data_IF_583741321950
#
_entry.id   IF_583741321950
#
_cell.length_a   1.000
_cell.length_b   1.000
_cell.length_c   1.000
_cell.angle_alpha   90.00
_cell.angle_beta   90.00
_cell.angle_gamma   90.00
#
_symmetry.space_group_name_H-M   'P 1'
#
loop_
_entity.id
_entity.type
_entity.pdbx_description
1 polymer ?
#
# COMPACT_ATOMS: atom_id res chain seq x y z
N UNK A 1 -30.77 -3.98 -15.94
CA UNK A 1 -31.21 -5.06 -16.36
C UNK A 1 -30.07 -5.58 -17.72
N UNK A 2 -30.08 -7.00 -17.62
CA UNK A 2 -30.53 -8.28 -16.78
C UNK A 2 -29.31 -9.70 -17.56
N UNK A 3 -29.20 -10.40 -16.78
CA UNK A 3 -29.14 -11.19 -15.71
C UNK A 3 -28.99 -12.40 -15.24
N UNK A 4 -27.73 -12.36 -14.09
CA UNK A 4 -27.50 -13.43 -13.59
C UNK A 4 -26.87 -14.62 -14.24
N UNK A 5 -25.53 -15.14 -13.15
CA UNK A 5 -25.25 -16.28 -13.38
C UNK A 5 -24.84 -16.69 -11.86
N UNK A 6 -25.53 -17.36 -10.87
CA UNK A 6 -25.68 -17.90 -9.50
C UNK A 6 -25.01 -19.45 -9.59
N UNK A 7 -23.83 -19.62 -9.07
CA UNK A 7 -23.56 -20.94 -8.79
C UNK A 7 -24.26 -21.94 -7.76
N UNK A 8 -24.59 -22.81 -8.44
CA UNK A 8 -25.56 -23.80 -7.88
C UNK A 8 -24.80 -24.81 -6.82
N UNK A 9 -25.34 -24.49 -5.31
CA UNK A 9 -24.61 -25.55 -4.77
C UNK A 9 -24.88 -27.23 -4.85
N UNK A 10 -24.03 -28.06 -5.46
CA UNK A 10 -23.16 -29.19 -5.23
C UNK A 10 -22.23 -28.85 -4.61
N UNK A 11 -21.99 -29.48 -2.94
CA UNK A 11 -20.53 -29.52 -2.66
C UNK A 11 -20.03 -30.97 -3.13
N UNK A 12 -19.39 -31.13 -3.69
CA UNK A 12 -18.24 -32.46 -3.99
C UNK A 12 -16.68 -32.07 -3.56
N UNK A 13 -15.71 -32.58 -2.59
CA UNK A 13 -14.66 -32.12 -2.35
C UNK A 13 -13.61 -32.43 -3.25
N UNK A 14 -12.46 -30.77 -3.08
CA UNK A 14 -11.26 -31.13 -3.29
C UNK A 14 -11.26 -30.73 -4.54
N UNK A 15 -11.73 -29.69 -5.28
CA UNK A 15 -11.72 -28.03 -6.28
C UNK A 15 -11.09 -27.06 -5.88
N UNK A 16 -9.81 -27.08 -5.28
CA UNK A 16 -8.68 -26.06 -5.18
C UNK A 16 -9.48 -24.49 -6.42
N UNK A 17 -9.90 -23.87 -5.83
CA UNK A 17 -10.44 -22.18 -6.17
C UNK A 17 -9.14 -21.97 -7.28
N UNK A 18 -8.93 -21.85 -8.60
CA UNK A 18 -7.65 -21.70 -9.70
C UNK A 18 -7.50 -20.53 -9.01
N UNK A 19 -6.39 -19.85 -8.66
CA UNK A 19 -5.45 -18.75 -8.31
C UNK A 19 -5.76 -17.43 -9.05
N UNK A 20 -6.20 -16.56 -8.76
CA UNK A 20 -6.71 -15.28 -9.70
C UNK A 20 -4.97 -15.22 -10.39
N UNK A 21 -4.74 -15.08 -11.84
CA UNK A 21 -3.87 -14.76 -12.60
C UNK A 21 -2.75 -14.06 -11.86
N UNK A 22 -3.09 -12.66 -11.96
CA UNK A 22 -2.36 -11.60 -11.02
C UNK A 22 -1.98 -12.14 -9.32
N UNK A 23 -2.17 -12.93 -8.62
CA UNK A 23 -1.54 -14.13 -7.46
C UNK A 23 -1.17 -14.89 -7.96
N UNK A 24 -1.43 -15.75 -9.00
CA UNK A 24 -0.71 -16.71 -9.29
C UNK A 24 1.03 -16.25 -10.13
N UNK A 25 0.80 -15.40 -11.06
CA UNK A 25 1.92 -14.09 -11.16
C UNK A 25 3.09 -13.94 -9.91
N UNK A 26 2.42 -13.58 -8.72
CA UNK A 26 3.04 -12.75 -7.65
C UNK A 26 3.59 -14.36 -7.27
N UNK A 27 2.88 -15.42 -7.03
CA UNK A 27 3.86 -16.74 -6.99
C UNK A 27 5.07 -16.99 -7.27
N UNK A 28 4.76 -16.76 -8.80
CA UNK A 28 5.88 -17.06 -10.12
C UNK A 28 6.86 -16.57 -9.82
N UNK A 29 7.24 -15.33 -9.08
CA UNK A 29 8.13 -14.22 -8.57
C UNK A 29 8.72 -14.69 -7.49
N UNK A 30 8.08 -15.24 -6.73
CA UNK A 30 8.53 -15.22 -5.31
C UNK A 30 7.59 -14.21 -4.24
N UNK A 31 6.67 -14.12 -4.63
CA UNK A 31 6.09 -12.39 -3.93
C UNK A 31 4.56 -13.45 -3.24
N UNK A 32 4.85 -13.96 -2.24
CA UNK A 32 4.09 -15.33 -1.41
C UNK A 32 3.01 -14.16 -0.70
N UNK A 33 3.25 -13.29 -0.19
CA UNK A 33 2.21 -12.79 0.80
C UNK A 33 1.50 -11.07 0.11
N UNK A 34 0.28 -11.10 0.00
CA UNK A 34 0.03 -9.43 -0.55
C UNK A 34 -0.61 -8.78 0.21
N UNK A 35 -0.55 -7.74 0.70
CA UNK A 35 -1.45 -7.10 1.46
C UNK A 35 -2.50 -5.67 0.46
N UNK A 36 -3.37 -6.33 0.97
CA UNK A 36 -4.31 -5.53 0.08
C UNK A 36 -5.48 -4.35 0.91
N UNK A 37 -4.66 -3.10 0.36
CA UNK A 37 -4.82 -1.55 0.98
C UNK A 37 -6.31 -1.18 0.74
N UNK A 38 -7.10 -1.21 2.64
CA UNK A 38 -8.45 -0.43 2.61
C UNK A 38 -8.37 1.32 3.04
N UNK A 39 -8.88 1.79 1.65
CA UNK A 39 -8.89 3.53 1.93
C UNK A 39 -10.38 4.08 2.42
N UNK A 40 -10.82 3.18 2.52
CA UNK A 40 -12.50 3.38 3.53
C UNK A 40 -13.08 1.90 4.19
N UNK A 41 -14.19 2.45 4.60
CA UNK A 41 -14.85 1.59 4.91
C UNK A 41 -15.55 0.00 3.81
N UNK A 42 -15.95 0.59 2.52
CA UNK A 42 -16.06 -0.26 1.30
C UNK A 42 -14.72 -0.79 0.92
N UNK A 43 -13.94 -0.25 0.79
CA UNK A 43 -12.70 -0.83 0.42
C UNK A 43 -12.37 -1.89 0.91
N UNK A 44 -12.12 -1.54 2.31
CA UNK A 44 -11.64 -2.31 3.44
C UNK A 44 -12.99 -3.90 4.09
N UNK A 45 -13.85 -3.56 3.84
CA UNK A 45 -14.67 -4.62 3.36
C UNK A 45 -14.67 -5.95 2.57
N UNK A 46 -13.95 -5.06 1.03
CA UNK A 46 -13.77 -5.94 0.15
C UNK A 46 -12.44 -6.40 -0.17
N UNK A 47 -11.54 -5.80 0.60
CA UNK A 47 -10.16 -6.09 0.64
C UNK A 47 -10.01 -7.70 2.05
N UNK A 48 -10.84 -7.71 3.01
CA UNK A 48 -11.13 -8.59 3.70
C UNK A 48 -11.65 -9.56 3.01
N UNK A 49 -12.54 -9.34 2.38
CA UNK A 49 -13.23 -10.57 1.61
C UNK A 49 -12.58 -11.20 0.73
N UNK A 50 -11.17 -10.52 0.03
CA UNK A 50 -10.22 -11.31 -0.53
C UNK A 50 -8.97 -12.27 0.52
N UNK A 51 -9.35 -11.70 1.34
CA UNK A 51 -8.24 -12.51 2.57
C UNK A 51 -8.77 -14.33 3.03
N UNK A 52 -9.96 -14.27 3.01
CA UNK A 52 -11.31 -15.62 3.36
C UNK A 52 -11.36 -16.07 1.72
N UNK A 53 -11.22 -15.70 0.86
CA UNK A 53 -11.12 -16.35 -0.26
C UNK A 53 -9.39 -16.72 -0.80
N UNK A 54 -8.32 -16.39 -0.11
CA UNK A 54 -7.18 -16.48 -0.21
C UNK A 54 -6.21 -16.98 0.80
N UNK A 55 -6.38 -17.69 1.80
CA UNK A 55 -6.08 -17.51 3.06
C UNK A 55 -4.48 -17.79 3.25
N UNK A 56 -3.74 -17.33 4.04
CA UNK A 56 -2.77 -17.52 4.35
C UNK A 56 -1.25 -16.56 2.68
N UNK A 57 -2.15 -16.19 1.86
CA UNK A 57 -1.27 -15.60 0.81
C UNK A 57 -1.84 -14.16 0.50
N UNK A 58 -3.41 -13.62 0.90
CA UNK A 58 -4.03 -12.49 0.92
C UNK A 58 -4.33 -12.13 2.30
N UNK A 59 -3.82 -10.47 2.72
CA UNK A 59 -3.95 -9.69 4.26
C UNK A 59 -4.53 -8.48 3.76
N UNK A 60 -4.82 -8.03 4.68
CA UNK A 60 -5.61 -6.46 4.28
C UNK A 60 -5.11 -5.84 5.54
N UNK A 61 -5.29 -4.51 5.21
CA UNK A 61 -5.90 -3.37 5.93
C UNK A 61 -6.77 -2.95 5.81
N UNK A 62 -7.24 -1.83 6.87
CA UNK A 62 -8.19 -1.09 7.05
C UNK A 62 -8.35 -0.09 7.48
N UNK A 63 -8.90 1.39 6.99
CA UNK A 63 -8.38 2.62 7.50
C UNK A 63 -9.27 4.00 6.35
N UNK A 64 -9.56 4.86 6.85
CA UNK A 64 -9.51 6.01 5.93
C UNK A 64 -8.82 7.00 5.85
N UNK A 65 -8.19 6.93 4.28
CA UNK A 65 -7.61 7.87 3.41
C UNK A 65 -7.50 9.32 3.50
N UNK A 66 -6.53 10.12 3.48
CA UNK A 66 -6.77 11.49 3.17
C UNK A 66 -7.35 11.76 1.89
N UNK A 67 -7.64 11.31 1.12
CA UNK A 67 -8.63 11.56 -0.23
C UNK A 67 -10.34 11.18 0.32
N UNK A 68 -10.57 10.21 0.95
CA UNK A 68 -11.90 9.61 1.49
C UNK A 68 -12.00 10.80 2.88
N UNK A 69 -11.07 11.52 3.16
CA UNK A 69 -11.61 11.98 4.63
C UNK A 69 -12.34 12.93 4.69
N UNK A 70 -12.84 13.67 3.48
CA UNK A 70 -13.92 14.38 3.83
C UNK A 70 -15.16 14.42 3.87
N UNK A 71 -15.69 12.78 4.64
CA UNK A 71 -16.87 12.65 5.23
C UNK A 71 -16.68 13.22 6.72
N UNK A 72 -15.30 13.09 6.81
CA UNK A 72 -15.30 13.94 8.27
C UNK A 72 -15.90 15.55 8.58
N UNK A 73 -16.38 16.19 7.33
CA UNK A 73 -16.40 17.30 7.50
C UNK A 73 -18.02 17.80 7.51
N UNK A 74 -18.81 19.03 8.03
CA UNK A 74 -20.23 19.37 8.59
C UNK A 74 -20.41 18.90 7.34
N UNK A 75 -20.06 19.94 5.79
CA UNK A 75 -20.69 19.72 4.34
C UNK A 75 -21.03 18.88 3.90
N UNK A 76 -20.25 17.21 3.80
CA UNK A 76 -20.52 16.37 3.41
C UNK A 76 -21.89 15.64 3.55
N UNK A 77 -22.58 15.80 2.64
CA UNK A 77 -24.25 15.45 2.85
C UNK A 77 -24.89 14.18 2.25
N UNK A 78 -23.88 13.16 1.32
CA UNK A 78 -24.15 11.51 1.08
C UNK A 78 -22.72 11.22 1.11
N UNK A 79 -23.40 9.22 1.19
CA UNK A 79 -22.03 8.07 1.31
C UNK A 79 -21.87 8.25 -0.56
N UNK A 80 -21.08 9.26 -1.19
CA UNK A 80 -20.56 9.45 -2.63
C UNK A 80 -19.21 8.35 -2.67
N UNK A 81 -19.23 7.20 -3.02
CA UNK A 81 -18.06 6.19 -3.14
C UNK A 81 -16.83 7.11 -4.21
N UNK A 82 -15.66 7.52 -3.30
CA UNK A 82 -14.81 8.47 -3.80
C UNK A 82 -14.44 7.88 -5.15
N UNK A 83 -14.85 8.12 -6.38
CA UNK A 83 -15.09 8.30 -8.24
C UNK A 83 -15.66 9.31 -8.89
N UNK A 84 -16.73 9.40 -8.29
CA UNK A 84 -18.28 10.53 -8.89
C UNK A 84 -17.59 12.22 -8.60
N UNK A 85 -16.79 12.90 -9.41
CA UNK A 85 -16.78 14.12 -9.13
C UNK A 85 -17.86 14.76 -9.55
N UNK A 86 -18.08 15.72 -8.59
CA UNK A 86 -18.73 16.81 -8.32
C UNK A 86 -18.49 17.79 -9.42
N UNK A 87 -19.58 18.74 -9.99
CA UNK A 87 -19.35 19.54 -11.66
C UNK A 87 -18.90 20.65 -11.00
N UNK A 88 -17.82 20.83 -10.83
CA UNK A 88 -16.71 22.19 -10.31
C UNK A 88 -15.83 21.66 -11.83
N UNK A 89 -15.63 22.92 -12.44
CA UNK A 89 -15.21 22.72 -13.58
C UNK A 89 -13.01 23.29 -13.47
N UNK A 90 -12.76 22.81 -12.30
CA UNK A 90 -11.25 22.64 -11.92
C UNK A 90 -10.89 21.69 -11.29
N UNK A 91 -10.72 20.29 -11.79
CA UNK A 91 -10.24 19.04 -10.91
C UNK A 91 -8.80 19.36 -10.45
N UNK A 92 -7.73 20.34 -10.41
CA UNK A 92 -6.83 20.42 -9.83
C UNK A 92 -7.09 21.56 -8.50
N UNK A 93 -7.79 22.10 -8.60
CA UNK A 93 -8.15 23.33 -7.60
C UNK A 93 -8.58 22.88 -6.22
N UNK A 94 -8.03 23.20 -5.58
CA UNK A 94 -7.75 22.82 -3.65
C UNK A 94 -9.37 23.15 -3.09
N UNK A 95 -9.81 22.12 -2.21
CA UNK A 95 -11.30 22.41 -1.58
C UNK A 95 -11.33 23.81 -0.89
N UNK A 96 -12.02 24.08 -0.94
CA UNK A 96 -12.24 25.42 0.76
C UNK A 96 -11.58 25.01 2.02
N UNK A 97 -10.81 25.60 2.53
CA UNK A 97 -10.68 25.34 4.20
C UNK A 97 -11.73 26.00 5.13
N UNK A 98 -12.78 26.30 4.51
CA UNK A 98 -13.85 26.92 5.31
C UNK A 98 -14.68 25.66 5.88
N UNK A 99 -14.20 24.40 5.58
CA UNK A 99 -15.50 22.92 5.83
C UNK A 99 -15.01 22.86 7.27
N UNK A 100 -15.69 22.71 8.06
CA UNK A 100 -15.20 22.71 9.31
C UNK A 100 -15.66 20.98 9.67
N UNK A 101 -14.56 20.46 10.65
CA UNK A 101 -14.62 19.03 11.04
C UNK A 101 -15.95 19.03 12.08
N UNK A 102 -16.88 17.92 11.62
CA UNK A 102 -17.96 17.34 12.37
C UNK A 102 -17.42 16.51 13.64
N UNK A 103 -17.68 17.25 15.09
CA UNK A 103 -17.53 16.09 15.82
C UNK A 103 -18.26 15.09 15.78
N UNK A 104 -19.85 15.06 15.78
CA UNK A 104 -20.45 13.98 15.75
C UNK A 104 -20.59 12.86 14.57
N UNK A 105 -20.20 13.34 13.62
CA UNK A 105 -19.70 12.59 12.61
C UNK A 105 -18.54 11.90 12.70
N UNK A 106 -17.17 12.49 13.33
CA UNK A 106 -16.19 11.80 13.65
C UNK A 106 -16.47 10.57 14.81
N UNK A 107 -17.01 11.33 15.89
CA UNK A 107 -16.90 9.96 16.68
C UNK A 107 -17.99 8.86 16.20
N UNK A 108 -18.85 9.24 14.87
CA UNK A 108 -19.54 8.19 14.42
C UNK A 108 -18.68 7.01 14.11
N UNK A 109 -17.92 8.01 12.69
CA UNK A 109 -16.84 6.79 11.58
C UNK A 109 -16.54 6.76 12.62
N UNK A 110 -15.41 7.11 13.57
CA UNK A 110 -14.09 6.65 14.65
C UNK A 110 -15.44 4.78 15.53
N UNK A 111 -16.14 4.86 15.94
CA UNK A 111 -16.84 4.04 16.44
C UNK A 111 -17.25 2.65 14.89
N UNK A 112 -17.65 3.28 14.16
CA UNK A 112 -17.91 2.66 13.03
C UNK A 112 -16.16 1.74 12.55
N UNK A 113 -15.15 2.49 12.37
CA UNK A 113 -13.83 1.41 12.51
C UNK A 113 -13.53 0.85 13.11
N UNK A 114 -13.74 1.61 14.40
CA UNK A 114 -13.35 0.49 15.67
C UNK A 114 -14.04 -0.81 16.03
N UNK A 115 -15.12 -0.89 15.41
CA UNK A 115 -16.20 -1.93 15.44
C UNK A 115 -15.51 -3.27 14.14
N UNK A 116 -15.19 -2.49 13.28
CA UNK A 116 -14.83 -3.13 11.66
C UNK A 116 -13.74 -3.60 12.40
N UNK A 117 -12.45 -3.22 12.80
CA UNK A 117 -11.20 -3.42 13.23
C UNK A 117 -11.29 -4.96 14.25
N UNK A 118 -12.30 -4.71 15.28
CA UNK A 118 -12.45 -5.52 16.59
C UNK A 118 -12.96 -6.90 15.56
N UNK A 119 -14.11 -6.41 14.89
CA UNK A 119 -14.90 -7.62 14.22
C UNK A 119 -13.99 -8.54 12.99
N UNK A 120 -13.12 -7.91 12.56
CA UNK A 120 -12.27 -8.36 11.37
C UNK A 120 -10.80 -8.77 11.97
N UNK A 121 -10.64 -8.69 13.08
CA UNK A 121 -9.59 -9.48 14.10
C UNK A 121 -9.94 -10.75 14.94
N UNK A 122 -11.79 -10.56 15.24
CA UNK A 122 -12.27 -11.40 15.99
C UNK A 122 -13.12 -12.92 14.80
N UNK A 123 -12.82 -12.54 13.63
CA UNK A 123 -13.10 -13.51 12.71
C UNK A 123 -12.54 -14.72 12.82
N UNK A 124 -12.49 -15.66 13.18
CA UNK A 124 -11.60 -16.87 13.10
C UNK A 124 -12.32 -17.92 11.87
N UNK A 125 -12.90 -17.87 10.76
CA UNK A 125 -13.61 -18.65 9.76
C UNK A 125 -12.71 -19.26 8.68
N UNK A 126 -11.37 -18.57 9.10
CA UNK A 126 -9.76 -19.25 8.84
C UNK A 126 -8.91 -19.04 9.78
N UNK A 127 -8.06 -19.83 10.18
CA UNK A 127 -6.95 -20.35 10.79
C UNK A 127 -6.09 -19.05 11.04
N UNK A 128 -5.60 -17.69 9.93
CA UNK A 128 -5.48 -16.62 10.14
C UNK A 128 -6.19 -15.55 10.52
N UNK A 129 -5.44 -14.88 11.08
CA UNK A 129 -6.57 -13.19 10.92
C UNK A 129 -6.09 -12.52 9.34
N UNK A 130 -7.01 -12.31 8.55
CA UNK A 130 -6.51 -11.30 7.50
C UNK A 130 -6.39 -9.98 7.65
N UNK A 131 -7.05 -9.52 8.53
CA UNK A 131 -6.95 -7.99 8.93
C UNK A 131 -5.20 -7.96 9.81
N UNK A 132 -4.21 -7.11 9.14
CA UNK A 132 -3.24 -7.05 9.78
C UNK A 132 -2.42 -5.76 10.25
N UNK A 133 -3.24 -4.65 9.45
CA UNK A 133 -3.01 -3.65 10.00
C UNK A 133 -4.04 -2.20 9.78
N UNK A 134 -3.85 -1.48 10.35
CA UNK A 134 -4.68 -0.16 10.87
C UNK A 134 -4.22 0.87 9.77
N UNK A 135 -4.97 1.39 7.99
CA UNK A 135 -4.19 1.44 7.46
C UNK A 135 -5.12 1.26 5.99
N UNK A 136 -5.20 2.31 4.79
CA UNK A 136 -4.27 3.57 5.17
C UNK A 136 -5.12 4.59 5.29
N UNK A 137 -4.21 5.28 6.30
CA UNK A 137 -4.63 6.49 6.54
C UNK A 137 -3.00 7.57 6.62
N UNK A 138 -3.32 8.80 6.66
CA UNK A 138 -2.17 9.81 7.44
C UNK A 138 -2.79 11.08 6.05
N UNK A 139 -1.51 11.35 5.25
CA UNK A 139 -1.76 13.06 5.04
C UNK A 139 -1.27 13.45 3.33
N UNK A 140 -1.94 13.73 2.43
CA UNK A 140 -1.64 13.80 1.01
C UNK A 140 -2.20 15.43 0.57
N UNK A 141 -0.71 16.62 0.72
CA UNK A 141 -1.21 17.74 0.83
C UNK A 141 -0.73 17.97 -1.17
N UNK A 142 -0.05 16.78 -1.97
CA UNK A 142 -0.91 16.52 -3.18
C UNK A 142 -2.43 17.08 -4.23
N UNK A 143 -3.32 15.96 -3.05
CA UNK A 143 -4.54 15.80 -3.26
C UNK A 143 -5.24 16.88 -2.45
N UNK A 144 -5.26 18.19 -1.96
CA UNK A 144 -5.97 19.18 -1.75
C UNK A 144 -7.48 19.50 -2.22
N UNK A 145 -7.51 18.80 -3.76
CA UNK A 145 -8.83 18.75 -4.58
C UNK A 145 -9.82 17.89 -4.10
N UNK A 146 -9.20 16.56 -3.49
CA UNK A 146 -10.07 15.18 -2.72
C UNK A 146 -10.80 15.72 -1.34
N UNK A 147 -9.85 16.65 -0.18
CA UNK A 147 -10.42 16.64 0.84
C UNK A 147 -8.87 18.05 1.52
N UNK A 148 -9.71 19.04 1.77
CA UNK A 148 -8.98 20.25 2.57
C UNK A 148 -7.54 19.87 3.75
N UNK A 149 -6.59 20.53 3.95
CA UNK A 149 -5.68 20.49 4.75
C UNK A 149 -6.07 20.02 6.05
N UNK A 150 -7.04 21.18 6.90
CA UNK A 150 -7.39 21.03 7.80
C UNK A 150 -8.26 19.86 8.43
N UNK A 151 -9.16 18.93 7.08
CA UNK A 151 -10.08 17.81 7.39
C UNK A 151 -8.90 16.51 7.31
N UNK A 152 -8.22 16.60 6.51
CA UNK A 152 -7.31 15.80 6.55
C UNK A 152 -6.37 15.62 8.29
N UNK A 153 -5.74 16.48 8.59
CA UNK A 153 -5.23 16.46 9.52
C UNK A 153 -6.03 16.49 10.85
N UNK A 154 -7.25 16.60 11.17
CA UNK A 154 -8.49 16.26 11.57
C UNK A 154 -8.63 15.09 11.68
N UNK A 155 -8.82 14.36 10.42
CA UNK A 155 -9.16 12.42 10.29
C UNK A 155 -7.99 11.74 10.89
N UNK A 156 -6.60 12.35 10.28
CA UNK A 156 -5.21 11.60 10.55
C UNK A 156 -5.38 11.74 12.32
N UNK A 157 -5.62 12.91 12.98
CA UNK A 157 -5.75 13.03 14.18
C UNK A 157 -6.45 12.07 15.00
N UNK A 158 -7.84 12.17 14.57
CA UNK A 158 -8.77 10.81 15.11
C UNK A 158 -8.59 9.87 15.04
N UNK A 159 -7.82 8.97 13.71
CA UNK A 159 -7.66 7.63 13.53
C UNK A 159 -6.23 7.49 14.00
N UNK A 160 -5.02 8.43 14.42
CA UNK A 160 -4.14 8.18 15.23
C UNK A 160 -4.56 8.11 16.89
N UNK A 161 -5.53 8.33 17.19
CA UNK A 161 -6.28 8.22 18.78
C UNK A 161 -7.14 6.72 18.92
N UNK A 162 -7.76 6.62 17.86
CA UNK A 162 -8.04 5.22 17.50
C UNK A 162 -7.29 3.78 17.70
N UNK A 163 -5.76 3.80 16.87
CA UNK A 163 -5.08 3.01 16.52
C UNK A 163 -4.33 3.14 18.14
N UNK A 164 -3.57 4.16 18.93
CA UNK A 164 -3.46 4.31 20.00
C UNK A 164 -4.19 3.54 20.73
N UNK A 165 -6.00 3.28 21.30
CA UNK A 165 -6.22 2.70 22.51
C UNK A 165 -6.87 1.51 21.77
N UNK A 166 -6.26 0.95 20.72
CA UNK A 166 -6.55 -0.55 20.29
C UNK A 166 -5.45 -1.78 20.99
N UNK A 167 -6.25 -2.48 21.87
CA UNK A 167 -5.53 -3.97 22.53
C UNK A 167 -5.80 -5.20 21.82
N UNK A 168 -5.12 -5.46 21.54
CA UNK A 168 -3.28 -5.56 21.52
C UNK A 168 -3.52 -4.20 19.89
N UNK A 169 -2.37 -3.27 20.17
CA UNK A 169 -2.27 -2.55 19.12
C UNK A 169 -2.02 -3.14 17.67
N UNK A 170 -2.74 -2.47 16.31
CA UNK A 170 -2.38 -3.31 14.91
C UNK A 170 -1.25 -2.10 14.70
N UNK A 171 -0.32 -2.63 13.69
CA UNK A 171 0.94 -1.50 12.68
C UNK A 171 0.37 -0.95 12.25
N UNK A 172 0.78 -0.19 11.51
CA UNK A 172 0.51 1.13 10.97
C UNK A 172 1.20 1.33 9.58
N UNK A 173 -0.10 1.03 9.03
CA UNK A 173 0.21 1.16 7.13
C UNK A 173 -0.45 2.57 6.66
N UNK A 174 0.79 3.75 7.01
CA UNK A 174 0.56 5.36 6.67
C UNK A 174 0.53 5.90 5.53
N UNK A 175 -0.01 6.88 5.16
CA UNK A 175 0.10 7.52 3.52
C UNK A 175 1.47 9.12 4.07
N UNK A 176 1.87 9.32 3.74
CA UNK A 176 2.61 11.22 3.53
C UNK A 176 3.00 11.36 2.30
N UNK A 177 2.33 12.46 2.23
CA UNK A 177 3.28 13.13 0.39
C UNK A 177 2.48 14.62 0.75
N UNK A 178 4.33 15.21 0.53
CA UNK A 178 4.12 16.88 0.71
C UNK A 178 3.73 17.56 2.01
N UNK A 179 3.59 16.58 3.23
CA UNK A 179 2.84 16.57 4.47
C UNK A 179 4.14 16.17 5.74
N UNK A 180 5.38 15.96 6.21
CA UNK A 180 6.13 15.21 6.66
C UNK A 180 6.06 16.46 8.26
N UNK A 181 6.01 17.37 8.20
CA UNK A 181 6.12 17.99 9.04
C UNK A 181 4.94 17.74 10.04
N UNK A 182 3.93 17.86 9.41
CA UNK A 182 2.94 18.16 9.92
C UNK A 182 2.18 16.21 10.73
N UNK A 183 2.55 15.51 9.53
CA UNK A 183 2.77 14.13 9.81
C UNK A 183 3.65 13.77 11.33
N UNK A 184 4.61 14.37 11.18
CA UNK A 184 5.40 13.50 12.34
C UNK A 184 5.18 14.32 13.36
N UNK A 185 4.55 15.32 13.51
CA UNK A 185 4.09 16.49 14.93
C UNK A 185 2.53 15.42 15.52
N UNK A 186 2.06 14.94 14.51
CA UNK A 186 0.63 14.04 14.82
C UNK A 186 1.19 13.14 15.51
N UNK A 187 1.83 12.55 14.78
CA UNK A 187 2.71 10.72 15.33
C UNK A 187 2.83 11.29 16.91
N UNK A 188 4.08 12.18 16.69
CA UNK A 188 4.71 12.31 18.03
C UNK A 188 3.64 13.06 19.28
N UNK A 189 2.88 13.29 18.75
CA UNK A 189 1.85 14.31 19.76
C UNK A 189 0.66 12.81 20.40
N UNK A 190 0.57 12.12 18.89
CA UNK A 190 0.02 10.69 19.74
C UNK A 190 0.48 9.79 20.14
N UNK A 191 1.60 9.45 20.13
CA UNK A 191 2.85 8.72 20.63
C UNK A 191 3.86 8.69 21.56
N UNK A 192 4.56 9.62 21.45
CA UNK A 192 5.38 10.20 22.38
C UNK A 192 6.47 10.55 21.37
N UNK A 193 7.22 11.63 21.76
CA UNK A 193 8.48 12.30 21.31
C UNK A 193 9.58 11.17 20.08
N UNK A 194 9.67 9.85 20.56
CA UNK A 194 10.34 8.66 19.95
C UNK A 194 8.75 7.96 19.80
N UNK A 195 7.96 7.83 19.30
CA UNK A 195 6.95 7.07 19.82
C UNK A 195 6.73 5.81 20.22
N UNK A 196 7.42 5.94 21.56
CA UNK A 196 7.56 5.06 22.49
C UNK A 196 6.42 4.82 22.68
N UNK A 197 5.13 4.91 22.67
CA UNK A 197 3.61 4.19 22.58
C UNK A 197 3.40 3.59 21.22
N UNK A 198 4.05 3.65 20.28
CA UNK A 198 3.71 2.84 19.22
C UNK A 198 4.10 1.53 18.77
N UNK A 199 2.98 0.37 19.84
CA UNK A 199 4.07 -0.72 20.49
C UNK A 199 4.20 -2.06 19.15
N UNK A 200 3.75 -1.55 17.84
CA UNK A 200 3.70 -2.64 16.89
C UNK A 200 4.34 -2.19 15.66
N UNK A 201 5.26 -0.78 15.84
CA UNK A 201 5.29 -0.25 14.92
C UNK A 201 4.52 0.14 13.66
N UNK A 202 4.91 0.75 12.34
CA UNK A 202 4.21 1.62 11.52
C UNK A 202 5.59 1.76 9.64
N UNK A 203 4.69 1.24 9.49
CA UNK A 203 5.37 1.70 7.79
C UNK A 203 4.65 2.72 6.93
N UNK A 204 5.56 3.99 6.78
CA UNK A 204 5.56 4.92 5.84
C UNK A 204 5.17 4.78 4.69
N UNK A 205 3.94 4.10 3.57
CA UNK A 205 4.06 3.62 2.30
C UNK A 205 4.38 4.36 1.03
N UNK A 206 4.76 4.05 -0.23
CA UNK A 206 4.87 4.87 -1.20
C UNK A 206 5.79 6.18 -0.92
N UNK A 207 6.97 5.91 -0.40
CA UNK A 207 7.82 6.98 0.39
C UNK A 207 8.31 7.44 -1.13
N UNK A 208 8.06 9.22 -1.50
CA UNK A 208 8.63 9.52 -2.42
C UNK A 208 9.11 11.37 -1.62
N UNK A 209 9.49 11.29 -0.07
CA UNK A 209 10.40 12.11 0.19
C UNK A 209 11.53 12.90 0.32
N UNK A 210 11.96 13.42 0.92
CA UNK A 210 13.60 13.59 1.20
C UNK A 210 14.37 12.31 1.26
N UNK A 211 15.85 12.90 1.61
CA UNK A 211 16.56 12.30 2.14
C UNK A 211 16.55 12.62 3.76
N UNK A 212 16.32 13.72 4.37
CA UNK A 212 15.96 14.18 5.37
C UNK A 212 14.74 14.15 5.92
N UNK A 213 13.82 13.78 4.88
CA UNK A 213 12.68 13.55 5.49
C UNK A 213 12.44 11.67 5.81
N UNK A 214 12.86 11.13 4.87
CA UNK A 214 13.42 9.63 5.23
C UNK A 214 14.26 9.28 6.34
N UNK A 215 15.26 10.23 6.63
CA UNK A 215 16.09 9.65 8.04
C UNK A 215 15.32 9.90 9.30
N UNK A 216 14.37 10.94 9.12
CA UNK A 216 13.41 11.37 10.51
C UNK A 216 12.86 10.12 10.39
N UNK A 217 12.13 10.12 10.14
CA UNK A 217 11.18 8.68 9.99
C UNK A 217 12.30 7.25 10.50
N UNK A 218 12.94 6.78 9.51
CA UNK A 218 13.77 5.95 10.17
C UNK A 218 14.36 6.27 11.70
N UNK A 219 14.89 7.40 12.06
CA UNK A 219 15.04 7.77 13.35
C UNK A 219 14.27 7.15 14.66
N UNK A 220 13.05 7.93 13.78
CA UNK A 220 11.37 7.27 14.91
C UNK A 220 11.43 5.64 14.74
N UNK A 221 12.26 5.02 14.33
CA UNK A 221 11.45 4.14 13.92
C UNK A 221 11.04 3.25 12.98
N UNK A 222 10.04 4.07 11.92
CA UNK A 222 9.43 3.94 11.44
C UNK A 222 10.09 2.90 9.90
N UNK A 223 9.16 2.36 9.59
CA UNK A 223 9.88 1.68 8.22
C UNK A 223 9.47 2.11 7.00
N UNK A 224 10.18 2.50 5.61
CA UNK A 224 9.87 2.65 4.54
C UNK A 224 9.77 2.04 3.43
N UNK A 225 8.37 2.35 3.01
CA UNK A 225 7.89 1.31 1.79
C UNK A 225 7.93 1.64 0.26
N UNK A 226 8.91 1.33 -0.41
CA UNK A 226 9.45 1.23 -1.66
C UNK A 226 9.11 0.70 -2.88
N UNK A 227 8.31 1.54 -3.88
CA UNK A 227 8.12 1.00 -4.83
C UNK A 227 8.29 1.96 -6.20
N UNK A 228 7.90 1.67 -7.56
CA UNK A 228 8.32 2.25 -8.54
C UNK A 228 8.02 3.81 -8.85
N UNK A 229 7.23 4.16 -8.00
CA UNK A 229 6.97 5.75 -7.76
C UNK A 229 8.39 6.43 -6.95
N UNK A 230 8.69 5.43 -6.03
CA UNK A 230 10.03 5.70 -5.24
C UNK A 230 11.45 5.56 -5.90
N UNK A 231 11.45 5.40 -7.33
CA UNK A 231 12.51 5.05 -8.33
C UNK A 231 11.93 6.03 -9.64
N UNK A 232 11.21 7.17 -9.44
CA UNK A 232 10.85 8.10 -10.68
C UNK A 232 12.01 9.36 -11.00
N UNK A 233 12.84 9.69 -10.19
CA UNK A 233 13.66 10.36 -10.48
C UNK A 233 15.58 10.42 -9.72
N UNK A 234 16.32 10.79 -10.04
CA UNK A 234 17.31 10.84 -9.25
C UNK A 234 17.29 10.85 -7.76
N UNK A 235 16.56 12.10 -7.31
CA UNK A 235 16.47 12.32 -6.12
C UNK A 235 15.97 11.09 -5.01
N UNK A 236 14.90 10.56 -6.04
CA UNK A 236 14.15 9.68 -5.00
C UNK A 236 15.04 8.38 -5.22
N UNK A 237 16.24 7.80 -6.43
CA UNK A 237 17.13 7.30 -6.29
C UNK A 237 18.10 6.92 -5.28
N UNK A 238 18.60 8.47 -4.76
CA UNK A 238 19.74 8.78 -3.46
C UNK A 238 18.54 8.20 -2.26
N UNK A 239 17.76 8.57 -2.23
CA UNK A 239 16.91 8.38 -0.86
C UNK A 239 16.98 6.84 -1.07
N UNK A 240 16.48 6.14 -2.14
CA UNK A 240 16.39 4.28 -1.97
C UNK A 240 17.77 4.08 -1.43
N UNK A 241 18.98 4.68 -1.63
CA UNK A 241 20.02 4.23 -1.71
C UNK A 241 20.51 4.67 -0.16
N UNK A 242 19.98 5.40 0.49
CA UNK A 242 20.12 5.56 2.08
C UNK A 242 19.49 5.24 2.97
N UNK A 243 18.00 4.66 2.60
CA UNK A 243 17.37 3.55 3.40
C UNK A 243 18.12 2.96 4.04
N UNK A 244 18.08 2.52 5.15
CA UNK A 244 18.67 1.17 5.97
C UNK A 244 17.42 -0.01 5.78
N UNK A 245 18.72 -1.02 5.68
CA UNK A 245 18.02 -2.36 5.32
C UNK A 245 17.22 -3.20 6.13
N UNK A 246 17.25 -2.83 7.60
CA UNK A 246 16.15 -2.73 8.77
C UNK A 246 15.22 -2.27 8.81
N UNK A 247 15.14 -0.50 7.73
CA UNK A 247 14.24 0.01 7.55
C UNK A 247 13.23 -0.40 5.99
N UNK A 248 13.81 -1.04 5.67
CA UNK A 248 13.62 -1.30 3.92
C UNK A 248 12.28 -2.02 3.73
N UNK A 249 10.91 -1.58 3.62
CA UNK A 249 10.28 -2.54 2.82
C UNK A 249 9.79 -2.47 1.37
N UNK A 250 9.52 -3.34 0.74
CA UNK A 250 9.16 -3.91 -0.85
C UNK A 250 7.13 -3.29 -1.51
N UNK A 251 7.37 -2.52 -2.55
CA UNK A 251 5.44 -3.12 -2.65
C UNK A 251 5.32 -2.67 -4.49
N UNK A 252 4.17 -2.79 -4.71
CA UNK A 252 4.38 -2.14 -6.08
C UNK A 252 3.51 -1.12 -6.14
N UNK A 253 2.41 -0.91 -5.18
CA UNK A 253 1.40 0.08 -5.11
C UNK A 253 0.57 -0.20 -6.80
N UNK A 254 0.21 -1.40 -7.14
CA UNK A 254 -0.45 -2.09 -8.21
C UNK A 254 -1.93 -1.82 -8.18
N UNK A 255 -2.46 -1.22 -8.99
CA UNK A 255 -2.66 -1.19 -10.32
C UNK A 255 -1.55 -0.18 -10.90
N UNK A 256 -1.02 1.00 -9.69
CA UNK A 256 -0.60 2.40 -10.28
C UNK A 256 1.22 1.82 -10.11
N UNK A 257 2.32 3.31 -10.00
CA UNK A 257 3.50 2.95 -9.84
C UNK A 257 4.31 1.79 -10.69
N UNK A 258 3.92 1.39 -11.98
CA UNK A 258 4.61 1.00 -13.16
C UNK A 258 6.35 1.43 -12.96
N UNK A 259 7.15 0.77 -12.91
CA UNK A 259 8.67 1.47 -13.28
C UNK A 259 8.74 1.42 -14.76
N UNK A 260 8.97 3.06 -15.48
CA UNK A 260 8.84 2.97 -16.71
C UNK A 260 10.13 3.13 -17.32
N UNK A 261 10.75 3.06 -18.81
CA UNK A 261 11.67 3.31 -19.85
C UNK A 261 12.24 5.09 -19.01
N UNK A 262 11.51 5.76 -18.66
CA UNK A 262 11.70 6.96 -18.47
C UNK A 262 11.76 7.57 -16.80
N UNK A 263 11.77 6.50 -15.89
CA UNK A 263 11.84 6.55 -14.82
C UNK A 263 13.48 6.05 -14.31
N UNK A 264 14.24 7.09 -13.54
CA UNK A 264 15.63 7.24 -13.38
C UNK A 264 15.82 5.67 -12.77
N UNK A 265 15.34 4.55 -11.66
CA UNK A 265 15.50 3.23 -11.54
C UNK A 265 15.88 2.51 -12.83
N UNK A 266 14.74 2.85 -14.02
CA UNK A 266 15.30 2.05 -14.74
C UNK A 266 16.27 1.73 -15.81
N UNK A 267 17.54 2.93 -15.20
CA UNK A 267 19.11 2.63 -15.68
C UNK A 267 19.51 1.49 -14.72
N UNK A 268 19.16 1.95 -13.70
CA UNK A 268 19.62 0.46 -12.96
C UNK A 268 19.62 -1.63 -13.00
N UNK A 269 18.20 -1.42 -13.80
CA UNK A 269 17.93 -2.72 -14.78
C UNK A 269 18.96 -2.83 -15.85
N UNK A 270 19.67 -1.93 -16.29
CA UNK A 270 20.58 -2.81 -17.56
C UNK A 270 21.91 -2.46 -17.04
N UNK A 271 22.52 -2.33 -15.40
CA UNK A 271 23.63 -2.75 -14.98
C UNK A 271 23.88 -3.74 -14.22
N UNK A 272 23.01 -4.47 -14.18
CA UNK A 272 23.32 -6.23 -13.29
C UNK A 272 24.15 -6.74 -14.12
N UNK A 273 25.15 -7.10 -12.93
CA UNK A 273 26.82 -7.17 -14.04
C UNK A 273 27.27 -8.65 -14.62
N UNK A 274 25.43 -9.80 -14.46
CA UNK A 274 25.34 -10.28 -15.02
C UNK A 274 25.49 -11.04 -16.59
N UNK A 275 25.34 -10.09 -17.01
CA UNK A 275 25.53 -9.81 -19.01
C UNK A 275 27.26 -9.74 -19.28
N UNK A 276 28.05 -10.09 -18.55
CA UNK A 276 29.42 -10.18 -19.06
C UNK A 276 30.36 -11.78 -18.95
N UNK A 277 29.16 -13.18 -18.63
CA UNK A 277 29.86 -14.29 -19.07
C UNK A 277 29.28 -14.83 -19.72
N UNK A 278 30.21 -15.46 -20.89
CA UNK A 278 29.59 -16.38 -21.95
C UNK A 278 28.92 -17.98 -21.44
N UNK A 279 28.00 -17.97 -21.34
CA UNK A 279 26.97 -18.83 -21.06
C UNK A 279 26.05 -19.61 -22.30
N UNK A 280 25.55 -20.29 -22.92
CA UNK A 280 24.96 -20.84 -23.93
C UNK A 280 23.87 -21.30 -23.43
N UNK A 281 23.22 -20.96 -22.21
CA UNK A 281 21.91 -21.46 -21.66
C UNK A 281 21.25 -19.64 -21.73
N UNK A 282 19.64 -20.27 -21.52
CA UNK A 282 19.08 -19.00 -21.35
C UNK A 282 19.14 -18.36 -20.41
N UNK A 283 19.17 -16.86 -20.52
CA UNK A 283 19.42 -16.24 -18.69
C UNK A 283 18.57 -16.28 -17.85
N UNK A 284 18.53 -16.82 -16.73
CA UNK A 284 18.19 -16.97 -15.39
C UNK A 284 17.37 -15.68 -14.98
N UNK A 285 18.12 -14.21 -14.97
CA UNK A 285 17.61 -13.09 -14.66
C UNK A 285 16.63 -12.20 -15.37
N UNK A 286 15.60 -13.27 -16.19
CA UNK A 286 14.33 -13.06 -17.43
C UNK A 286 14.03 -12.09 -16.38
N UNK A 287 13.42 -10.55 -16.61
CA UNK A 287 13.04 -9.38 -15.93
C UNK A 287 11.62 -9.97 -16.41
N UNK A 288 10.25 -9.28 -15.40
CA UNK A 288 8.80 -9.68 -15.50
C UNK A 288 8.62 -9.43 -16.69
N UNK A 289 8.60 -8.49 -17.61
CA UNK A 289 8.47 -8.18 -18.74
C UNK A 289 8.56 -9.11 -19.38
N UNK A 290 9.43 -9.92 -19.94
CA UNK A 290 10.06 -10.81 -20.75
C UNK A 290 8.96 -12.11 -20.63
N UNK A 291 8.70 -12.83 -18.55
CA UNK A 291 8.16 -13.97 -18.23
C UNK A 291 6.46 -13.66 -18.70
N UNK A 292 5.71 -12.33 -18.55
CA UNK A 292 4.79 -12.25 -19.20
C UNK A 292 3.85 -11.14 -20.22
N UNK A 293 3.75 -12.11 -21.51
CA UNK A 293 3.23 -11.09 -22.43
C UNK A 293 2.21 -10.20 -22.22
N UNK A 294 2.51 -8.97 -22.28
CA UNK A 294 1.82 -7.50 -21.89
C UNK A 294 0.78 -7.12 -23.13
N UNK A 295 0.00 -6.74 -23.42
CA UNK A 295 -1.38 -7.02 -23.80
C UNK A 295 -2.30 -5.24 -23.35
N UNK A 296 -2.71 -4.83 -24.82
CA UNK A 296 -4.31 -3.90 -24.39
C UNK A 296 -5.63 -4.67 -23.38
N UNK A 297 -6.24 -3.81 -22.90
CA UNK A 297 -7.07 -4.06 -22.20
C UNK A 297 -7.84 -5.24 -23.45
N UNK A 298 -8.24 -4.41 -24.60
CA UNK A 298 -9.12 -5.75 -25.48
C UNK A 298 -8.33 -6.46 -25.98
N UNK A 299 -7.30 -6.71 -26.11
CA UNK A 299 -7.17 -8.10 -26.80
C UNK A 299 -6.32 -8.58 -25.35
N UNK A 300 -6.80 -8.83 -24.01
CA UNK A 300 -6.32 -9.59 -22.98
C UNK A 300 -6.94 -10.95 -22.94
N UNK A 301 -5.75 -11.96 -22.65
CA UNK A 301 -6.21 -13.18 -22.64
C UNK A 301 -5.42 -14.01 -21.39
N UNK A 302 -6.18 -15.42 -21.10
CA UNK A 302 -5.98 -15.94 -20.20
C UNK A 302 -3.77 -16.37 -20.27
N UNK A 303 -2.82 -15.61 -18.97
CA UNK A 303 -1.94 -15.37 -19.01
C UNK A 303 -1.13 -14.21 -19.28
N UNK A 304 -1.83 -13.58 -19.98
CA UNK A 304 -1.03 -12.32 -20.46
C UNK A 304 -1.81 -11.18 -18.99
N UNK A 305 -0.60 -10.27 -18.93
CA UNK A 305 -0.82 -8.80 -17.95
C UNK A 305 -1.18 -7.82 -18.84
N UNK A 306 -1.96 -6.67 -18.32
CA UNK A 306 -2.46 -5.84 -19.69
C UNK A 306 -1.85 -4.52 -18.86
N UNK A 307 -1.48 -3.84 -20.76
CA UNK A 307 0.00 -2.92 -20.59
C UNK A 307 -0.92 -1.45 -19.30
N UNK A 308 -0.19 -1.01 -19.15
CA UNK A 308 -0.36 0.35 -17.99
C UNK A 308 -1.17 -0.12 -16.40
N UNK A 309 -1.46 -1.51 -16.43
CA UNK A 309 -1.71 -1.90 -15.47
C UNK A 309 -0.65 -2.67 -14.61
N UNK A 310 0.01 -2.18 -13.28
CA UNK A 310 0.87 -2.80 -12.30
C UNK A 310 0.14 -4.26 -12.10
N UNK A 311 1.22 -5.14 -11.52
CA UNK A 311 0.62 -6.54 -10.77
C UNK A 311 1.48 -6.68 -9.53
N UNK A 312 1.42 -7.72 -8.33
CA UNK A 312 2.16 -7.74 -7.95
C UNK A 312 3.32 -8.39 -8.35
N UNK A 313 3.25 -9.09 -9.17
CA UNK A 313 4.37 -9.75 -10.05
C UNK A 313 5.77 -8.89 -10.71
N UNK A 314 5.87 -7.68 -10.38
CA UNK A 314 6.51 -6.57 -10.68
C UNK A 314 7.57 -6.19 -9.52
N UNK A 315 7.23 -6.69 -8.14
CA UNK A 315 8.13 -6.83 -6.79
C UNK A 315 9.42 -6.59 -7.25
N UNK A 316 9.75 -7.78 -8.25
CA UNK A 316 10.55 -8.58 -8.56
C UNK A 316 11.48 -7.47 -9.40
N UNK A 317 11.11 -6.88 -10.04
CA UNK A 317 11.51 -5.41 -10.39
C UNK A 317 11.74 -4.34 -9.71
N UNK A 318 11.34 -4.20 -8.86
CA UNK A 318 11.86 -3.46 -7.82
C UNK A 318 12.65 -3.89 -7.17
N UNK A 319 12.69 -4.82 -6.17
CA UNK A 319 13.72 -5.63 -5.74
C UNK A 319 15.29 -5.61 -6.52
N UNK A 320 15.46 -5.56 -7.27
CA UNK A 320 16.32 -5.82 -8.57
C UNK A 320 16.93 -4.18 -8.62
N UNK A 321 16.19 -3.49 -8.83
CA UNK A 321 16.79 -1.77 -8.54
C UNK A 321 16.88 -1.42 -7.65
N UNK A 322 16.23 -1.83 -6.55
CA UNK A 322 17.06 -1.22 -4.80
C UNK A 322 18.60 -2.07 -4.76
N UNK A 323 18.13 -3.53 -5.20
CA UNK A 323 19.67 -4.14 -5.26
C UNK A 323 20.66 -3.51 -5.47
N UNK A 324 20.20 -2.90 -6.82
CA UNK A 324 21.54 -2.62 -7.97
C UNK A 324 22.13 -0.81 -7.75
N UNK A 325 20.76 0.15 -7.10
CA UNK A 325 21.17 1.04 -6.37
C UNK A 325 21.77 1.14 -5.17
N UNK A 326 21.18 -0.12 -4.35
CA UNK A 326 22.55 0.04 -3.00
C UNK A 326 23.76 -1.07 -3.18
N UNK A 327 24.23 -1.01 -3.93
CA UNK A 327 25.03 -2.54 -4.65
C UNK A 327 25.25 -3.58 -4.04
N UNK A 328 24.54 -4.39 -3.62
CA UNK A 328 23.97 -5.57 -3.08
C UNK A 328 23.61 -6.44 -3.58
N UNK A 329 23.32 -7.62 -3.59
CA UNK A 329 22.44 -8.60 -4.17
C UNK A 329 21.12 -8.78 -3.76
N UNK A 330 20.44 -9.30 -5.15
CA UNK A 330 18.41 -8.96 -4.64
C UNK A 330 18.62 -9.64 -3.21
N UNK A 331 19.44 -10.68 -3.05
CA UNK A 331 18.84 -11.65 -2.09
C UNK A 331 18.88 -10.87 -0.62
N UNK A 332 20.23 -10.55 -0.32
CA UNK A 332 20.10 -9.35 0.68
C UNK A 332 19.00 -8.05 0.35
N UNK A 333 18.74 -7.35 -0.17
CA UNK A 333 17.39 -6.54 -0.11
C UNK A 333 16.69 -7.33 0.32
N UNK A 334 16.01 -8.34 -0.71
CA UNK A 334 14.57 -9.12 0.00
C UNK A 334 14.26 -10.17 0.92
N UNK A 335 15.82 -10.52 1.56
CA UNK A 335 15.68 -11.30 2.56
C UNK A 335 15.27 -10.03 4.00
N UNK A 336 15.75 -8.74 3.57
CA UNK A 336 16.08 -7.67 4.79
C UNK A 336 14.39 -7.27 4.31
N UNK A 337 14.00 -6.65 3.57
CA UNK A 337 12.17 -6.66 3.28
C UNK A 337 11.42 -7.49 3.65
N UNK A 338 11.69 -9.10 3.68
CA UNK A 338 11.03 -10.00 4.14
C UNK A 338 10.76 -10.20 5.33
N UNK A 339 12.19 -9.93 6.11
CA UNK A 339 12.25 -10.04 7.51
C UNK A 339 11.52 -8.44 8.17
N UNK A 340 11.49 -7.77 7.67
CA UNK A 340 10.69 -6.39 7.89
C UNK A 340 9.64 -6.59 7.94
N UNK A 341 9.23 -6.40 6.92
CA UNK A 341 7.52 -7.08 6.89
C UNK A 341 6.54 -7.82 7.42
N UNK A 342 7.44 -8.95 7.91
CA UNK A 342 7.12 -10.44 8.89
C UNK A 342 6.99 -9.83 10.15
N UNK A 343 8.23 -9.44 10.60
CA UNK A 343 8.08 -8.80 12.15
C UNK A 343 7.08 -7.84 12.16
N UNK A 344 6.95 -6.61 11.35
CA UNK A 344 5.95 -5.65 11.89
C UNK A 344 4.42 -6.46 11.92
N UNK A 345 4.33 -7.14 10.39
CA UNK A 345 2.83 -7.51 10.68
C UNK A 345 2.26 -8.70 11.09
N UNK A 346 3.65 -9.74 11.49
CA UNK A 346 3.25 -11.19 12.10
C UNK A 346 3.07 -11.52 11.36
N UNK A 347 3.66 -12.27 10.36
CA UNK A 347 3.33 -13.03 9.03
C UNK A 347 4.01 -14.22 8.59
#
# INVERSE_FOLDING_TARGET
MTSGDAPSTEAKAGHTVSSPQPLSRAHEVGCQKLIVTGSDLHCSSNALKLTHAYPGAVYSTAGIHPCSSQIFSVNHTGTEDGLNHSCDPDPAKPLSEDHEPCPTKTDEIISQLGEFLQKARSDRSADHTGLIAFGEFGLDYDRLHYCSKKIQLHSFAAQLKLAASLRPQLPLFLHSRAAHQDFVSLLKATFGEKLERLERGAVVHSFTGTPEEMTELADLGLYIGVNGCSLKTAANCEVVRAIPLDRIMLETDGPWCEVRPSHEGWKYLKASPQHQGGSTGPPSNTMVMERYKTVKKERWQRGSMVKGRNEPCTIEKVANIVAAIKGVDVSVVSEAAWANTVAVFGL
#
